data_IF_154982593621
#
_entry.id   IF_154982593621
#
_cell.length_a   1.000
_cell.length_b   1.000
_cell.length_c   1.000
_cell.angle_alpha   90.00
_cell.angle_beta   90.00
_cell.angle_gamma   90.00
#
_symmetry.space_group_name_H-M   'P 1'
#
loop_
_entity.id
_entity.type
_entity.pdbx_description
1 polymer ?
#
# COMPACT_ATOMS: atom_id res chain seq x y z
N UNK A 1 -25.71 -59.78 -58.33
CA UNK A 1 -26.22 -61.11 -57.91
C UNK A 1 -25.22 -62.12 -57.24
N UNK A 2 -24.91 -62.19 -56.17
CA UNK A 2 -24.03 -63.46 -56.01
C UNK A 2 -24.65 -64.60 -55.58
N UNK A 3 -24.13 -65.45 -56.19
CA UNK A 3 -24.87 -67.28 -55.99
C UNK A 3 -24.60 -67.67 -54.71
N UNK A 4 -25.47 -67.92 -53.86
CA UNK A 4 -25.78 -68.52 -52.61
C UNK A 4 -25.70 -70.14 -52.42
N UNK A 5 -25.36 -70.52 -51.48
CA UNK A 5 -24.56 -72.12 -51.21
C UNK A 5 -26.26 -72.91 -51.51
N UNK A 6 -27.29 -72.17 -51.26
CA UNK A 6 -28.54 -72.74 -51.52
C UNK A 6 -28.98 -72.79 -52.85
N UNK A 7 -28.37 -71.57 -53.99
CA UNK A 7 -28.75 -71.60 -55.28
C UNK A 7 -27.48 -72.87 -55.54
N UNK A 8 -26.47 -73.23 -55.22
CA UNK A 8 -25.85 -73.72 -55.47
C UNK A 8 -26.49 -75.40 -55.55
N UNK A 9 -26.98 -76.03 -54.24
CA UNK A 9 -27.57 -77.25 -54.16
C UNK A 9 -28.73 -77.23 -55.22
N UNK A 10 -29.98 -76.47 -55.62
CA UNK A 10 -31.11 -75.94 -55.73
C UNK A 10 -30.68 -76.06 -57.35
N UNK A 11 -29.29 -76.47 -58.14
CA UNK A 11 -29.34 -76.06 -59.27
C UNK A 11 -29.61 -77.29 -60.45
N UNK A 12 -30.29 -77.23 -61.10
CA UNK A 12 -30.64 -78.29 -62.21
C UNK A 12 -29.58 -78.05 -63.83
N UNK A 13 -29.12 -79.25 -64.24
CA UNK A 13 -28.75 -78.61 -65.42
C UNK A 13 -29.68 -80.03 -66.04
N UNK A 14 -29.37 -79.62 -67.63
CA UNK A 14 -30.13 -80.35 -68.79
C UNK A 14 -28.90 -81.16 -68.75
N UNK A 15 -29.78 -82.40 -69.18
CA UNK A 15 -29.23 -83.88 -69.63
C UNK A 15 -28.96 -83.94 -71.70
N UNK A 16 -28.04 -84.01 -71.47
CA UNK A 16 -27.80 -84.37 -72.84
C UNK A 16 -26.62 -85.86 -73.39
N UNK A 17 -26.79 -86.43 -74.63
CA UNK A 17 -26.70 -87.96 -74.70
C UNK A 17 -25.28 -88.26 -74.60
N UNK A 18 -24.16 -87.26 -74.07
CA UNK A 18 -22.91 -87.10 -73.57
C UNK A 18 -22.26 -86.32 -72.96
N UNK A 19 -22.91 -86.07 -71.30
CA UNK A 19 -22.32 -85.43 -70.48
C UNK A 19 -21.87 -85.73 -69.11
N UNK A 20 -21.48 -84.79 -68.25
CA UNK A 20 -20.88 -85.43 -67.18
C UNK A 20 -21.46 -86.63 -66.59
N UNK A 21 -21.04 -87.35 -65.31
CA UNK A 21 -21.76 -88.52 -64.60
C UNK A 21 -22.53 -87.52 -63.56
N UNK A 22 -23.90 -87.66 -63.37
CA UNK A 22 -24.82 -86.75 -62.46
C UNK A 22 -24.33 -87.25 -61.18
N UNK A 23 -23.93 -88.14 -60.45
CA UNK A 23 -23.52 -88.63 -59.19
C UNK A 23 -22.51 -87.88 -58.75
N UNK A 24 -21.43 -87.90 -59.62
CA UNK A 24 -19.79 -87.07 -59.34
C UNK A 24 -20.26 -85.66 -59.27
N UNK A 25 -20.96 -85.45 -60.43
CA UNK A 25 -21.37 -83.65 -59.94
C UNK A 25 -21.78 -83.15 -58.95
N UNK A 26 -23.09 -83.99 -58.63
CA UNK A 26 -23.54 -84.18 -57.28
C UNK A 26 -22.83 -84.08 -55.98
N UNK A 27 -21.84 -84.74 -56.07
CA UNK A 27 -21.13 -85.36 -55.07
C UNK A 27 -19.89 -83.89 -54.80
N UNK A 28 -19.51 -83.29 -55.98
CA UNK A 28 -18.73 -82.10 -55.87
C UNK A 28 -19.15 -81.00 -56.18
N UNK A 29 -20.70 -80.91 -56.69
CA UNK A 29 -21.38 -79.43 -55.93
C UNK A 29 -22.31 -79.37 -54.43
N UNK A 30 -22.17 -80.82 -53.68
CA UNK A 30 -22.92 -80.89 -51.88
C UNK A 30 -20.82 -80.21 -51.31
N UNK A 31 -19.54 -80.24 -52.04
CA UNK A 31 -18.40 -79.78 -51.50
C UNK A 31 -18.54 -78.67 -51.74
N UNK A 32 -18.62 -77.81 -52.70
CA UNK A 32 -18.44 -77.06 -52.84
C UNK A 32 -19.49 -75.56 -52.13
N UNK A 33 -20.74 -76.62 -52.02
CA UNK A 33 -22.16 -75.32 -51.55
C UNK A 33 -21.40 -75.23 -49.96
N UNK A 34 -20.93 -76.63 -49.05
CA UNK A 34 -20.14 -76.56 -48.15
C UNK A 34 -18.63 -75.47 -47.96
N UNK A 35 -18.21 -75.57 -48.42
CA UNK A 35 -16.57 -74.53 -48.66
C UNK A 35 -17.17 -73.12 -48.34
N UNK A 36 -18.43 -73.28 -49.69
CA UNK A 36 -18.69 -71.41 -50.03
C UNK A 36 -19.86 -71.31 -49.09
N UNK A 37 -20.64 -71.97 -47.95
CA UNK A 37 -20.95 -71.49 -46.96
C UNK A 37 -20.03 -71.11 -45.63
N UNK A 38 -19.21 -72.05 -45.75
CA UNK A 38 -17.81 -72.04 -44.91
C UNK A 38 -17.44 -70.78 -44.71
N UNK A 39 -17.18 -70.22 -46.06
CA UNK A 39 -15.97 -69.11 -46.45
C UNK A 39 -17.09 -67.65 -46.51
N UNK A 40 -18.79 -68.11 -47.11
CA UNK A 40 -19.42 -66.69 -46.20
C UNK A 40 -19.06 -66.53 -45.01
N UNK A 41 -19.87 -67.65 -44.37
CA UNK A 41 -19.93 -67.21 -42.76
C UNK A 41 -18.43 -66.48 -42.19
N UNK A 42 -17.22 -66.78 -42.66
CA UNK A 42 -16.35 -66.09 -42.34
C UNK A 42 -15.37 -64.89 -42.69
N UNK A 43 -16.01 -64.66 -44.19
CA UNK A 43 -16.51 -63.08 -44.97
C UNK A 43 -17.02 -62.38 -44.05
N UNK A 44 -18.45 -62.64 -43.63
CA UNK A 44 -19.44 -62.17 -42.97
C UNK A 44 -18.90 -61.89 -41.29
N UNK A 45 -18.20 -62.40 -40.93
CA UNK A 45 -17.36 -62.27 -39.63
C UNK A 45 -16.30 -61.32 -39.79
N UNK A 46 -15.47 -61.88 -40.58
CA UNK A 46 -14.19 -60.67 -40.78
C UNK A 46 -14.81 -59.51 -41.31
N UNK A 47 -15.78 -59.14 -41.64
CA UNK A 47 -16.51 -57.75 -42.25
C UNK A 47 -16.46 -56.93 -41.07
N UNK A 48 -17.60 -57.52 -39.85
CA UNK A 48 -18.22 -57.52 -38.78
C UNK A 48 -16.64 -57.28 -37.97
N UNK A 49 -15.65 -57.95 -37.84
CA UNK A 49 -14.69 -57.75 -36.85
C UNK A 49 -14.18 -55.68 -37.57
N UNK A 50 -14.01 -55.95 -38.90
CA UNK A 50 -13.28 -54.48 -39.53
C UNK A 50 -14.17 -53.05 -39.33
N UNK A 51 -15.70 -53.87 -39.30
CA UNK A 51 -16.71 -52.29 -38.82
C UNK A 51 -15.95 -51.75 -37.35
N UNK A 52 -15.94 -52.53 -36.39
CA UNK A 52 -16.32 -52.44 -35.01
C UNK A 52 -14.30 -52.10 -34.84
N UNK A 53 -13.28 -52.45 -35.64
CA UNK A 53 -11.97 -52.00 -35.23
C UNK A 53 -11.66 -50.15 -35.95
N UNK A 54 -12.67 -49.98 -37.04
CA UNK A 54 -12.69 -49.16 -38.06
C UNK A 54 -13.23 -47.99 -37.25
N UNK A 55 -14.49 -48.69 -36.21
CA UNK A 55 -15.30 -47.87 -35.16
C UNK A 55 -14.24 -47.08 -34.25
N UNK A 56 -13.75 -48.22 -33.58
CA UNK A 56 -12.84 -47.85 -32.26
C UNK A 56 -11.36 -47.40 -33.24
N UNK A 57 -11.12 -47.21 -34.48
CA UNK A 57 -10.34 -46.52 -34.59
C UNK A 57 -10.16 -44.92 -34.66
N UNK A 58 -11.43 -44.55 -35.49
CA UNK A 58 -12.33 -43.52 -35.41
C UNK A 58 -12.60 -42.78 -34.21
N UNK A 59 -13.08 -43.80 -33.11
CA UNK A 59 -12.98 -43.38 -31.79
C UNK A 59 -11.93 -42.34 -31.25
N UNK A 60 -10.99 -43.39 -31.11
CA UNK A 60 -9.60 -42.73 -30.91
C UNK A 60 -8.74 -41.80 -31.46
N UNK A 61 -9.31 -41.67 -32.99
CA UNK A 61 -8.41 -40.60 -33.64
C UNK A 61 -9.40 -39.63 -33.11
N UNK A 62 -10.77 -39.42 -32.54
CA UNK A 62 -11.07 -37.93 -32.28
C UNK A 62 -10.84 -37.69 -30.97
N UNK A 63 -10.46 -38.49 -30.31
CA UNK A 63 -9.99 -38.64 -28.38
C UNK A 63 -8.46 -37.71 -28.53
N UNK A 64 -7.80 -38.62 -29.37
CA UNK A 64 -6.46 -37.78 -30.06
C UNK A 64 -6.52 -36.34 -30.39
N UNK A 65 -7.22 -36.20 -30.98
CA UNK A 65 -7.58 -34.68 -31.88
C UNK A 65 -8.13 -34.42 -30.58
N UNK A 66 -9.06 -34.48 -29.98
CA UNK A 66 -9.91 -33.64 -28.58
C UNK A 66 -8.21 -33.28 -27.86
N UNK A 67 -7.64 -34.57 -27.35
CA UNK A 67 -6.46 -34.18 -26.30
C UNK A 67 -5.61 -33.13 -27.38
N UNK A 68 -5.11 -33.01 -28.36
CA UNK A 68 -4.28 -31.91 -29.30
C UNK A 68 -5.40 -30.97 -28.90
N UNK A 69 -5.74 -30.45 -29.07
CA UNK A 69 -6.83 -28.86 -28.74
C UNK A 69 -6.71 -28.50 -27.37
N UNK A 70 -7.04 -29.86 -26.59
CA UNK A 70 -6.65 -29.15 -25.05
C UNK A 70 -5.65 -28.98 -24.36
N UNK A 71 -4.37 -29.89 -24.83
CA UNK A 71 -2.93 -29.76 -24.50
C UNK A 71 -2.64 -28.29 -25.53
N UNK A 72 -3.21 -28.00 -26.37
CA UNK A 72 -3.28 -26.44 -27.09
C UNK A 72 -3.61 -25.15 -25.86
N UNK A 73 -4.49 -25.08 -25.50
CA UNK A 73 -5.28 -24.81 -25.12
C UNK A 73 -4.89 -24.43 -23.32
N UNK A 74 -4.47 -25.37 -23.00
CA UNK A 74 -3.91 -25.50 -21.71
C UNK A 74 -2.50 -24.95 -22.08
N UNK A 75 -1.44 -25.32 -22.74
CA UNK A 75 -0.59 -24.42 -23.26
C UNK A 75 -0.58 -22.87 -23.03
N UNK A 76 -1.67 -22.36 -24.12
CA UNK A 76 -1.96 -21.06 -24.23
C UNK A 76 -2.50 -20.57 -22.98
N UNK A 77 -3.24 -21.09 -21.83
CA UNK A 77 -3.89 -20.19 -20.85
C UNK A 77 -2.16 -20.15 -20.18
N UNK A 78 -1.46 -21.26 -19.79
CA UNK A 78 -0.47 -20.80 -18.45
C UNK A 78 0.66 -19.83 -19.31
N UNK A 79 0.75 -19.74 -21.03
CA UNK A 79 1.64 -18.30 -21.42
C UNK A 79 0.78 -17.15 -21.11
N UNK A 80 -0.34 -17.65 -21.25
CA UNK A 80 -1.62 -15.82 -20.68
C UNK A 80 -1.34 -15.80 -19.38
N UNK A 81 -1.41 -16.88 -18.46
CA UNK A 81 -1.24 -16.95 -16.84
C UNK A 81 0.54 -16.35 -16.39
N UNK A 82 1.42 -16.96 -17.18
CA UNK A 82 2.48 -16.79 -16.96
C UNK A 82 2.87 -14.94 -17.80
N UNK A 83 2.50 -14.32 -18.78
CA UNK A 83 2.83 -13.51 -19.36
C UNK A 83 1.85 -12.51 -18.03
N UNK A 84 0.32 -12.57 -17.85
CA UNK A 84 0.01 -11.54 -17.06
C UNK A 84 0.38 -11.71 -15.60
N UNK A 85 1.17 -12.56 -15.07
CA UNK A 85 2.10 -12.07 -13.49
C UNK A 85 3.48 -11.88 -13.99
N UNK A 86 4.23 -11.77 -15.08
CA UNK A 86 5.38 -11.25 -15.49
C UNK A 86 4.79 -9.44 -15.53
N UNK A 87 3.50 -8.98 -16.16
CA UNK A 87 3.12 -7.66 -16.48
C UNK A 87 2.97 -7.18 -14.71
N UNK A 88 2.29 -7.73 -14.35
CA UNK A 88 1.95 -7.53 -12.66
C UNK A 88 2.95 -7.42 -11.78
N UNK A 89 3.97 -7.78 -12.03
CA UNK A 89 5.12 -8.10 -11.34
C UNK A 89 5.82 -6.86 -11.58
N UNK A 90 6.23 -6.44 -12.79
CA UNK A 90 6.77 -5.32 -13.38
C UNK A 90 5.81 -3.76 -13.70
N UNK A 91 4.60 -3.94 -13.27
CA UNK A 91 3.83 -2.58 -12.67
C UNK A 91 3.73 -2.63 -11.08
N UNK A 92 3.84 -3.99 -9.82
CA UNK A 92 4.22 -3.61 -9.29
C UNK A 92 5.55 -2.99 -8.44
N UNK A 93 6.91 -3.47 -9.43
CA UNK A 93 8.04 -3.11 -9.01
C UNK A 93 8.06 -1.89 -9.59
N UNK A 94 7.41 -1.22 -10.86
CA UNK A 94 7.49 0.27 -10.83
C UNK A 94 7.19 1.33 -10.29
N UNK A 95 5.63 0.78 -9.60
CA UNK A 95 5.27 1.64 -8.41
C UNK A 95 5.36 1.72 -7.36
N UNK A 96 6.27 0.60 -6.65
CA UNK A 96 7.43 0.72 -5.53
C UNK A 96 8.35 1.65 -5.84
N UNK A 97 8.96 1.56 -6.71
CA UNK A 97 9.92 2.75 -7.34
C UNK A 97 9.70 3.86 -7.45
N UNK A 98 8.51 3.89 -7.95
CA UNK A 98 8.08 5.58 -8.02
C UNK A 98 7.82 6.07 -6.60
N UNK A 99 6.80 5.42 -5.31
CA UNK A 99 7.08 5.57 -4.33
C UNK A 99 7.84 5.79 -3.10
N UNK A 100 8.66 4.81 -3.41
CA UNK A 100 9.99 4.97 -3.14
C UNK A 100 10.97 5.84 -3.92
N UNK A 101 11.19 6.90 -4.48
CA UNK A 101 11.57 8.25 -5.09
C UNK A 101 10.89 9.34 -4.23
N UNK A 102 9.32 9.13 -4.64
CA UNK A 102 8.40 10.14 -4.27
C UNK A 102 8.90 10.34 -2.80
N UNK A 103 8.81 9.16 -1.63
CA UNK A 103 9.21 9.69 -0.12
C UNK A 103 10.48 9.96 -0.15
N UNK A 104 11.38 10.00 -0.84
CA UNK A 104 12.98 10.35 -0.99
C UNK A 104 12.79 11.94 -1.05
N UNK A 105 12.15 11.99 -1.96
CA UNK A 105 12.11 13.63 -2.43
C UNK A 105 11.37 14.51 -1.54
N UNK A 106 10.39 13.86 -0.80
CA UNK A 106 9.72 14.59 0.19
C UNK A 106 10.57 14.27 1.33
N UNK A 107 11.45 13.42 1.81
CA UNK A 107 12.13 13.60 3.21
C UNK A 107 13.55 14.47 2.66
N UNK A 108 13.23 14.56 1.51
CA UNK A 108 15.12 15.43 1.15
C UNK A 108 14.22 17.28 1.50
N UNK A 109 13.06 16.82 0.89
CA UNK A 109 12.40 18.82 0.97
C UNK A 109 12.13 18.39 1.95
N UNK A 110 11.71 18.18 3.40
CA UNK A 110 11.70 18.38 4.71
C UNK A 110 13.16 18.64 5.01
N UNK A 111 13.96 17.86 5.01
CA UNK A 111 15.30 18.54 5.77
C UNK A 111 15.49 19.87 4.85
N UNK A 112 15.55 20.23 3.83
CA UNK A 112 15.85 21.55 3.06
C UNK A 112 14.84 22.66 3.81
N UNK A 113 13.98 22.11 4.54
CA UNK A 113 12.10 23.76 4.83
C UNK A 113 12.98 23.46 6.46
N UNK A 114 13.59 22.46 6.81
CA UNK A 114 14.37 22.12 8.86
C UNK A 114 15.10 23.13 8.53
N UNK A 115 16.14 23.34 7.58
CA UNK A 115 17.87 23.47 8.02
C UNK A 115 16.83 25.09 7.20
N UNK A 116 16.18 25.32 6.64
CA UNK A 116 16.36 27.24 6.20
C UNK A 116 15.26 27.72 8.05
N UNK A 117 14.37 26.79 8.35
CA UNK A 117 13.52 27.11 9.23
C UNK A 117 14.56 27.16 10.60
N UNK A 118 15.34 26.37 10.85
CA UNK A 118 16.45 26.27 11.79
C UNK A 118 17.73 27.60 11.51
N UNK A 119 17.97 28.20 10.30
CA UNK A 119 18.74 28.99 10.07
C UNK A 119 18.08 30.71 10.40
N UNK A 120 17.06 30.69 9.92
CA UNK A 120 15.70 31.61 10.28
C UNK A 120 16.04 32.13 11.97
N UNK A 121 15.46 31.02 12.65
CA UNK A 121 15.39 30.96 13.72
C UNK A 121 16.36 31.10 14.57
N UNK A 122 17.57 30.74 13.84
CA UNK A 122 19.09 31.10 14.79
C UNK A 122 19.04 32.45 14.20
N UNK A 123 18.77 33.42 12.88
CA UNK A 123 18.82 34.54 12.59
C UNK A 123 18.01 35.42 14.33
N UNK A 124 17.11 35.18 13.86
CA UNK A 124 16.26 35.49 15.32
C UNK A 124 16.97 35.75 16.58
N UNK A 125 16.80 34.71 16.95
CA UNK A 125 17.73 34.47 18.52
C UNK A 125 19.33 35.08 18.08
N UNK A 126 19.83 35.72 17.08
CA UNK A 126 21.33 36.32 17.46
C UNK A 126 21.15 37.45 17.13
N UNK A 127 19.81 38.20 16.75
CA UNK A 127 19.16 39.32 17.00
C UNK A 127 18.53 40.08 18.34
N UNK A 128 18.12 39.02 18.44
CA UNK A 128 17.32 39.22 20.03
C UNK A 128 18.36 39.12 20.79
N UNK A 129 19.59 38.17 21.16
CA UNK A 129 20.57 38.74 21.69
C UNK A 129 21.57 39.83 21.57
N UNK A 130 21.87 40.06 20.31
CA UNK A 130 21.92 41.51 19.91
C UNK A 130 21.10 42.54 21.16
N UNK A 131 20.16 42.57 21.03
CA UNK A 131 19.33 43.56 21.45
C UNK A 131 19.36 43.62 22.90
N UNK A 132 19.19 42.32 23.11
CA UNK A 132 19.57 42.31 24.87
C UNK A 132 20.33 42.43 25.37
N UNK A 133 22.04 42.19 24.67
CA UNK A 133 22.53 43.08 25.33
C UNK A 133 22.86 44.42 25.39
N UNK A 134 22.77 45.12 24.16
CA UNK A 134 22.11 46.91 23.89
C UNK A 134 21.71 47.34 24.93
N UNK A 135 20.15 46.92 25.36
CA UNK A 135 19.58 47.06 26.57
C UNK A 135 20.36 46.66 27.31
N UNK A 136 20.20 45.56 27.72
CA UNK A 136 21.32 45.23 28.96
C UNK A 136 22.80 47.00 29.23
N UNK A 137 23.62 46.75 28.29
CA UNK A 137 24.15 47.93 28.06
C UNK A 137 23.87 49.48 28.11
N UNK A 138 22.75 49.63 27.98
CA UNK A 138 22.31 50.87 27.86
C UNK A 138 21.68 51.01 29.48
N UNK A 139 21.21 49.60 30.12
CA UNK A 139 21.11 50.49 31.14
C UNK A 139 21.95 50.30 32.49
N UNK A 140 23.10 49.99 32.43
CA UNK A 140 24.36 50.01 32.77
C UNK A 140 25.16 51.03 33.01
N UNK A 141 24.92 52.03 31.51
CA UNK A 141 25.51 53.42 31.07
C UNK A 141 24.34 54.35 32.17
N UNK A 142 23.01 54.00 32.29
CA UNK A 142 22.30 55.09 32.91
C UNK A 142 22.58 54.72 34.39
N UNK A 143 22.44 53.28 35.30
CA UNK A 143 22.92 53.34 36.50
C UNK A 143 24.34 54.35 36.60
N UNK A 144 25.75 53.99 35.85
CA UNK A 144 26.62 54.91 36.12
C UNK A 144 26.74 56.07 35.57
N UNK A 145 25.92 56.79 35.12
CA UNK A 145 25.18 57.86 34.77
C UNK A 145 24.75 58.75 36.21
N UNK A 146 23.66 58.28 36.62
CA UNK A 146 23.38 58.39 38.38
C UNK A 146 24.15 57.97 39.04
N UNK A 147 25.31 57.20 39.33
CA UNK A 147 26.01 57.10 40.35
C UNK A 147 26.86 58.56 40.17
N UNK A 148 26.92 58.61 38.82
CA UNK A 148 28.40 60.20 38.50
C UNK A 148 27.55 61.28 39.54
N UNK A 149 26.26 61.34 39.00
CA UNK A 149 25.64 62.68 39.41
C UNK A 149 25.77 62.67 40.78
N UNK A 150 25.24 61.25 41.57
CA UNK A 150 24.76 61.05 42.87
C UNK A 150 26.78 61.73 43.46
N UNK A 151 27.72 61.42 43.08
CA UNK A 151 28.61 61.53 43.46
C UNK A 151 29.20 62.95 43.19
N UNK A 152 28.40 63.68 42.28
CA UNK A 152 28.82 65.00 42.35
C UNK A 152 28.34 66.14 43.20
N UNK A 153 26.98 65.71 43.28
CA UNK A 153 25.91 66.31 44.21
C UNK A 153 26.07 65.94 45.37
N UNK A 154 26.59 65.02 45.82
CA UNK A 154 26.37 64.57 46.97
C UNK A 154 28.45 64.65 47.21
N UNK A 155 29.18 65.35 48.12
CA UNK A 155 30.58 65.61 47.60
C UNK A 155 31.28 63.92 48.23
N UNK A 156 30.81 63.07 48.19
CA UNK A 156 31.24 61.44 48.94
C UNK A 156 32.62 61.23 48.24
N UNK A 157 33.29 61.97 47.71
CA UNK A 157 34.69 61.71 46.90
C UNK A 157 35.32 62.16 47.64
N UNK A 158 35.32 63.56 48.59
CA UNK A 158 36.07 63.74 49.33
C UNK A 158 35.99 63.71 51.05
N UNK A 159 36.93 62.92 51.46
CA UNK A 159 37.03 62.76 52.92
C UNK A 159 37.30 64.56 53.68
N UNK A 160 36.32 64.83 54.17
CA UNK A 160 36.25 65.95 54.61
C UNK A 160 37.03 65.99 55.86
N UNK A 161 38.16 66.94 55.85
CA UNK A 161 39.72 67.18 57.05
C UNK A 161 38.28 67.81 58.28
N UNK A 162 37.94 67.17 59.43
CA UNK A 162 36.73 67.62 60.57
C UNK A 162 37.39 68.68 61.10
N UNK A 163 38.58 69.92 61.01
CA UNK A 163 38.62 70.90 61.50
C UNK A 163 38.23 72.37 61.07
N UNK A 164 37.00 71.81 60.28
CA UNK A 164 36.34 73.29 59.88
C UNK A 164 34.87 73.42 60.03
N UNK A 165 34.35 72.90 61.21
CA UNK A 165 32.68 73.04 61.21
C UNK A 165 32.53 74.25 62.43
N UNK A 166 32.35 75.42 62.02
CA UNK A 166 31.39 76.39 63.19
C UNK A 166 30.46 76.19 62.91
N UNK A 167 30.02 75.34 64.47
CA UNK A 167 28.00 75.58 64.23
C UNK A 167 27.82 76.78 63.88
N UNK A 168 26.43 76.88 63.32
CA UNK A 168 25.73 77.93 63.37
C UNK A 168 23.94 78.03 63.70
N UNK A 169 24.04 78.27 64.82
CA UNK A 169 22.59 77.71 65.68
C UNK A 169 21.21 77.68 64.62
N UNK A 170 20.59 76.66 64.83
CA UNK A 170 19.36 76.58 64.20
C UNK A 170 17.77 78.01 64.85
N UNK A 171 17.60 78.43 63.88
CA UNK A 171 16.09 79.11 63.79
C UNK A 171 15.23 78.44 63.46
N UNK A 172 14.33 78.42 64.79
CA UNK A 172 12.97 77.22 64.89
C UNK A 172 12.07 78.34 64.84
N UNK A 173 11.57 78.50 63.27
CA UNK A 173 10.22 79.19 63.39
C UNK A 173 8.88 78.24 63.66
N UNK A 174 8.24 78.63 64.97
CA UNK A 174 7.12 77.70 65.02
C UNK A 174 5.84 78.44 64.35
N UNK A 175 5.45 77.70 63.04
CA UNK A 175 4.10 77.95 63.29
C UNK A 175 3.53 76.57 62.38
N UNK A 176 2.95 76.21 63.37
CA UNK A 176 2.19 74.77 63.16
C UNK A 176 0.19 75.15 62.95
N UNK A 177 0.08 74.98 62.03
CA UNK A 177 -1.45 74.71 61.41
C UNK A 177 -1.81 73.43 61.11
N UNK A 178 -2.40 72.76 62.14
CA UNK A 178 -3.32 71.87 62.38
C UNK A 178 -3.45 70.65 61.30
N UNK A 179 -2.95 69.40 61.59
CA UNK A 179 -3.22 68.00 61.20
C UNK A 179 -5.14 68.29 61.24
N UNK A 180 -5.71 67.93 59.82
CA UNK A 180 -7.05 67.25 59.57
C UNK A 180 -7.31 67.10 58.81
N UNK A 181 -7.17 66.24 57.91
CA UNK A 181 -7.98 65.26 57.28
C UNK A 181 -7.28 63.84 56.42
N UNK A 182 -7.78 62.54 57.52
CA UNK A 182 -7.41 61.15 57.35
C UNK A 182 -7.63 60.88 55.42
N UNK A 183 -7.45 59.65 55.32
CA UNK A 183 -7.85 58.78 54.20
C UNK A 183 -7.61 58.92 52.86
N UNK A 184 -6.09 58.79 52.03
CA UNK A 184 -6.22 57.10 51.42
C UNK A 184 -4.75 57.21 51.03
N UNK A 185 -4.31 56.31 52.38
CA UNK A 185 -3.06 55.58 51.30
C UNK A 185 -3.86 53.61 50.88
N UNK A 186 -4.28 53.83 49.90
CA UNK A 186 -4.60 52.43 49.35
C UNK A 186 -3.64 51.61 49.36
N UNK A 187 -3.27 50.73 50.49
CA UNK A 187 -2.26 49.54 50.72
C UNK A 187 -3.17 48.34 49.65
N UNK A 188 -2.82 48.48 48.71
CA UNK A 188 -2.71 46.64 48.08
C UNK A 188 -1.70 47.28 47.20
N UNK A 189 -0.30 46.52 47.35
CA UNK A 189 0.56 45.49 47.51
C UNK A 189 0.24 44.03 47.94
N UNK A 190 -0.43 43.26 47.29
CA UNK A 190 0.43 41.90 47.39
C UNK A 190 -0.69 40.75 46.75
N UNK A 191 -0.46 39.97 46.07
CA UNK A 191 -0.69 38.82 45.69
C UNK A 191 -1.85 38.59 44.89
N UNK A 192 -2.06 38.50 43.77
CA UNK A 192 -2.59 37.10 42.99
C UNK A 192 -2.05 37.17 42.06
N UNK A 193 -0.96 36.13 40.94
CA UNK A 193 -0.80 36.21 39.87
C UNK A 193 -2.13 35.19 39.21
N UNK A 194 -3.13 35.76 38.29
CA UNK A 194 -3.65 35.34 37.31
C UNK A 194 -2.94 35.21 36.36
N UNK A 195 -2.54 33.41 36.30
CA UNK A 195 -2.10 33.05 34.80
C UNK A 195 -3.46 33.07 34.11
N UNK A 196 -3.84 33.81 33.23
CA UNK A 196 -4.95 33.77 32.12
C UNK A 196 -4.56 32.89 30.97
N UNK A 197 -4.44 32.00 31.13
CA UNK A 197 -4.36 30.78 29.81
C UNK A 197 -5.31 30.94 28.15
N UNK A 198 -4.22 31.97 27.69
CA UNK A 198 -4.67 32.27 26.39
C UNK A 198 -3.93 31.26 25.63
N UNK A 199 -4.12 29.80 25.57
CA UNK A 199 -4.29 28.84 24.65
C UNK A 199 -5.60 28.15 24.40
N UNK A 200 -6.24 28.63 23.63
CA UNK A 200 -6.89 27.91 22.94
C UNK A 200 -6.50 27.53 21.66
N UNK A 201 -5.96 26.21 21.80
CA UNK A 201 -5.47 25.39 21.26
C UNK A 201 -7.10 24.49 20.75
N UNK A 202 -7.52 24.61 19.34
CA UNK A 202 -8.89 23.68 18.93
C UNK A 202 -8.74 22.60 19.18
N UNK A 203 -9.23 21.79 20.34
CA UNK A 203 -8.89 20.42 20.33
C UNK A 203 -10.26 19.76 19.60
N UNK A 204 -10.15 19.75 18.00
CA UNK A 204 -10.86 18.74 17.20
C UNK A 204 -10.60 17.20 17.85
N UNK A 205 -11.47 17.34 18.48
CA UNK A 205 -11.78 15.89 18.94
C UNK A 205 -12.24 15.25 17.99
N UNK A 206 -12.04 14.15 17.31
CA UNK A 206 -11.62 12.61 16.30
C UNK A 206 -13.43 12.58 16.49
N UNK A 207 -14.02 12.70 15.80
CA UNK A 207 -15.30 12.27 15.43
C UNK A 207 -15.71 10.93 15.54
N UNK A 208 -16.45 9.94 16.09
CA UNK A 208 -17.58 9.24 16.22
C UNK A 208 -17.17 8.24 14.75
N UNK A 209 -17.21 8.72 14.01
CA UNK A 209 -17.05 8.20 12.43
C UNK A 209 -15.72 8.02 12.56
N UNK A 210 -14.53 8.50 12.85
CA UNK A 210 -13.03 7.66 12.90
C UNK A 210 -13.10 7.17 13.47
N UNK A 211 -13.57 6.95 14.93
CA UNK A 211 -13.18 5.87 15.72
C UNK A 211 -14.15 4.86 15.23
N UNK A 212 -14.97 4.64 14.77
CA UNK A 212 -15.46 3.50 13.79
C UNK A 212 -14.62 2.99 12.68
N UNK A 213 -14.31 3.75 12.19
CA UNK A 213 -13.34 3.90 10.49
C UNK A 213 -12.10 2.74 11.70
N UNK A 214 -11.48 3.09 12.21
CA UNK A 214 -10.53 2.49 13.09
C UNK A 214 -10.81 1.03 13.89
N UNK A 215 -12.04 1.26 14.79
CA UNK A 215 -12.28 -0.08 14.61
C UNK A 215 -12.92 -1.03 13.74
N UNK A 216 -13.14 -0.96 12.75
CA UNK A 216 -13.11 -1.61 11.59
C UNK A 216 -11.93 -2.22 11.21
N UNK A 217 -10.92 -1.34 10.69
CA UNK A 217 -9.59 -2.05 10.42
C UNK A 217 -8.75 -2.95 11.40
N UNK A 218 -9.46 -2.86 12.38
CA UNK A 218 -8.50 -4.05 13.37
C UNK A 218 -9.49 -5.32 13.36
N UNK A 219 -11.08 -5.02 13.09
CA UNK A 219 -11.66 -6.21 13.46
C UNK A 219 -11.45 -7.12 11.93
N UNK A 220 -10.78 -6.97 10.94
CA UNK A 220 -10.61 -7.54 9.73
C UNK A 220 -9.52 -8.73 9.91
N UNK A 221 -8.81 -8.60 11.33
CA UNK A 221 -7.43 -9.32 11.38
C UNK A 221 -7.84 -10.77 11.98
N UNK A 222 -8.79 -10.84 12.73
CA UNK A 222 -8.89 -12.46 13.41
C UNK A 222 -10.14 -13.25 13.01
N UNK A 223 -9.94 -13.55 11.58
CA UNK A 223 -11.04 -14.17 10.90
C UNK A 223 -9.64 -15.29 10.46
N UNK A 224 -9.39 -15.94 10.72
CA UNK A 224 -8.52 -17.42 10.03
C UNK A 224 -8.54 -18.77 11.38
#
# INVERSE_FOLDING_TARGET
MVITSMDINNKEFKKNFRGYDCDEVDEFLDKIAEDYEALYKENSFAKERLEVAEEKLKHYSKIEENIQKTLVLAQSAAEQAKTSAQNEAELIIRQANESAQRIINKAHNDVIRINDDYEAVKQEFLKFRSKFKHFMSAQLDTFSGLEKEFVKNYNVGNAVDLSEISAKEIQINNEIPSVDNLENVNEKNLTQVDITKDTTSENEGLNNEDLDAIKSFFAEEDVK
#
